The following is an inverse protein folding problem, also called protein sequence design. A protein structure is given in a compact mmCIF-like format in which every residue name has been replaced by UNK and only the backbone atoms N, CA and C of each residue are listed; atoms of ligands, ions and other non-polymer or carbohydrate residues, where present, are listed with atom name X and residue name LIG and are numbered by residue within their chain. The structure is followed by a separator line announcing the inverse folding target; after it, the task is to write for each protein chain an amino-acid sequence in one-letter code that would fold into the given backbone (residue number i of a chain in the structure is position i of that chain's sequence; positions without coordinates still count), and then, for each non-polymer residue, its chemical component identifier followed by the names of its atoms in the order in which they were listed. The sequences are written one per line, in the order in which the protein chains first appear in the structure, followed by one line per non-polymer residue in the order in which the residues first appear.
data_IF_071670877495
#
_entry.id   IF_071670877495
#
_cell.length_a   1.000
_cell.length_b   1.000
_cell.length_c   1.000
_cell.angle_alpha   90.00
_cell.angle_beta   90.00
_cell.angle_gamma   90.00
#
_symmetry.space_group_name_H-M   'P 1'
#
loop_
_entity.id
_entity.type
_entity.pdbx_description
1 polymer ?
#
# COMPACT_ATOMS: atom_id res chain seq x y z
N UNK A 1 -7.27 18.74 -9.09
CA UNK A 1 -8.14 17.59 -7.67
C UNK A 1 -7.00 17.58 -7.02
N UNK A 2 -7.27 17.99 -6.09
CA UNK A 2 -6.09 17.79 -5.14
C UNK A 2 -6.12 16.16 -3.98
N UNK A 3 -5.79 15.20 -3.88
CA UNK A 3 -5.97 14.26 -3.88
C UNK A 3 -4.97 14.23 -2.26
N UNK A 4 -5.27 14.35 -1.30
CA UNK A 4 -3.55 14.96 -0.37
C UNK A 4 -3.62 14.25 0.68
N UNK A 5 -4.78 13.69 1.29
CA UNK A 5 -4.35 12.45 2.40
C UNK A 5 -5.30 11.69 2.76
N UNK A 6 -6.92 11.64 2.61
CA UNK A 6 -7.74 11.20 2.80
C UNK A 6 -8.11 9.37 1.89
N UNK A 7 -7.52 9.98 1.06
CA UNK A 7 -7.59 8.73 -0.30
C UNK A 7 -6.64 7.91 0.07
N UNK A 8 -5.37 8.22 0.76
CA UNK A 8 -4.24 7.17 1.20
C UNK A 8 -4.63 6.23 2.06
N UNK A 9 -5.73 6.59 3.23
CA UNK A 9 -6.07 5.96 4.05
C UNK A 9 -7.06 5.17 3.57
N UNK A 10 -8.18 5.68 2.76
CA UNK A 10 -8.87 4.53 1.80
C UNK A 10 -8.63 3.46 1.08
N UNK A 11 -7.27 3.78 0.84
CA UNK A 11 -5.72 3.00 -0.55
C UNK A 11 -5.91 1.97 0.41
N UNK A 12 -5.30 2.28 1.77
CA UNK A 12 -4.76 0.83 2.51
C UNK A 12 -5.75 -0.06 3.39
N UNK A 13 -6.75 0.87 4.12
CA UNK A 13 -7.56 -0.08 4.29
C UNK A 13 -8.63 -1.17 3.50
N UNK A 14 -8.64 -0.68 2.00
CA UNK A 14 -9.28 -1.86 0.99
C UNK A 14 -8.34 -2.66 0.76
N UNK A 15 -7.25 -2.55 0.45
CA UNK A 15 -5.52 -3.36 0.55
C UNK A 15 -5.61 -4.19 1.31
N UNK A 16 -6.06 -3.37 2.72
CA UNK A 16 -5.61 -4.16 3.85
C UNK A 16 -6.89 -5.40 4.12
N UNK A 17 -8.39 -4.81 4.27
CA UNK A 17 -9.22 -5.63 4.22
C UNK A 17 -9.23 -7.15 2.88
N UNK A 18 -8.69 -6.79 1.81
CA UNK A 18 -8.10 -7.58 0.52
C UNK A 18 -7.55 -8.63 1.10
N UNK A 19 -6.26 -8.17 1.78
CA UNK A 19 -5.24 -8.79 2.47
C UNK A 19 -5.60 -9.77 3.68
N UNK A 20 -6.53 -9.92 4.72
CA UNK A 20 -6.93 -10.21 5.15
C UNK A 20 -8.02 -11.03 4.89
N UNK A 21 -8.34 -10.72 4.06
CA UNK A 21 -9.95 -11.86 3.46
C UNK A 21 -8.92 -12.98 2.32
N UNK A 22 -8.00 -12.97 1.76
CA UNK A 22 -6.93 -13.27 0.82
C UNK A 22 -6.12 -14.41 2.03
N UNK A 23 -5.75 -14.07 3.24
CA UNK A 23 -5.01 -14.30 4.26
C UNK A 23 -3.48 -13.95 3.75
N UNK A 24 -3.09 -13.33 3.27
CA UNK A 24 -1.60 -12.50 2.27
C UNK A 24 -1.16 -11.38 3.36
N UNK A 25 0.01 -11.48 3.53
CA UNK A 25 0.59 -10.14 4.55
C UNK A 25 1.02 -9.28 4.09
N UNK A 26 1.65 -9.55 2.31
CA UNK A 26 2.14 -8.58 1.50
C UNK A 26 1.54 -8.99 -0.23
N UNK A 27 1.27 -8.11 -0.75
CA UNK A 27 0.81 -7.83 -2.08
C UNK A 27 1.61 -7.07 -3.01
N UNK A 28 1.90 -7.56 -4.59
CA UNK A 28 2.75 -6.69 -5.36
C UNK A 28 1.54 -5.56 -5.78
N UNK A 29 2.67 -4.34 -6.33
CA UNK A 29 1.86 -3.27 -7.31
C UNK A 29 0.42 -3.92 -7.97
N UNK A 30 0.30 -5.02 -8.99
CA UNK A 30 -0.07 -5.22 -10.05
C UNK A 30 -1.46 -5.55 -9.45
N UNK A 31 -1.43 -6.59 -8.27
CA UNK A 31 -2.71 -7.27 -7.50
C UNK A 31 -3.29 -5.93 -6.68
N UNK A 32 -2.20 -5.31 -6.11
CA UNK A 32 -2.61 -4.00 -5.26
C UNK A 32 -3.93 -2.78 -6.30
N UNK A 33 -2.85 -2.76 -7.73
CA UNK A 33 -3.84 -1.81 -8.13
C UNK A 33 -5.10 -2.41 -8.78
N UNK A 34 -5.29 -3.81 -8.90
CA UNK A 34 -5.92 -4.32 -9.75
C UNK A 34 -7.57 -3.72 -8.02
N UNK A 35 -7.33 -4.34 -7.00
CA UNK A 35 -8.09 -3.91 -6.61
C UNK A 35 -8.40 -2.86 -5.75
N UNK A 36 -7.81 -1.50 -6.26
CA UNK A 36 -8.13 -0.26 -5.78
C UNK A 36 -8.77 -0.17 -6.81
N UNK A 37 -8.67 -0.40 -8.23
CA UNK A 37 -9.67 -0.28 -9.72
C UNK A 37 -10.63 -0.71 -9.48
N UNK A 38 -11.00 -2.08 -9.03
CA UNK A 38 -12.13 -2.38 -8.69
C UNK A 38 -13.21 -1.67 -7.77
N UNK A 39 -12.59 -1.20 -6.52
CA UNK A 39 -13.13 -0.11 -5.66
C UNK A 39 -13.63 1.14 -6.08
N UNK A 40 -12.52 1.60 -7.49
CA UNK A 40 -12.89 2.86 -7.83
C UNK A 40 -12.27 3.92 -6.75
N UNK A 41 -11.09 3.19 -6.62
CA UNK A 41 -10.02 4.64 -5.97
C UNK A 41 -9.06 4.65 -6.97
N UNK A 42 -8.61 4.21 -8.08
CA UNK A 42 -7.71 4.26 -8.95
C UNK A 42 -7.98 4.26 -10.21
N UNK A 43 -7.29 4.68 -11.13
CA UNK A 43 -7.74 4.46 -12.16
C UNK A 43 -7.07 3.21 -12.87
N UNK A 44 -8.05 2.31 -13.35
CA UNK A 44 -7.85 1.45 -14.15
C UNK A 44 -7.21 1.54 -15.27
N UNK A 45 -5.78 1.55 -15.52
CA UNK A 45 -5.07 1.53 -16.67
C UNK A 45 -4.79 0.22 -17.23
N UNK A 46 -5.71 -0.51 -17.97
CA UNK A 46 -5.72 -2.07 -18.21
C UNK A 46 -4.74 -2.35 -19.13
N UNK A 47 -3.85 -1.13 -19.71
CA UNK A 47 -2.91 -1.27 -20.88
C UNK A 47 -1.31 -1.25 -19.52
N UNK A 48 -1.46 -1.08 -18.31
CA UNK A 48 -0.48 -1.43 -17.65
C UNK A 48 -0.61 -1.57 -16.29
N UNK A 49 -1.01 -2.92 -15.65
CA UNK A 49 -1.15 -3.05 -14.46
C UNK A 49 -0.16 -2.56 -13.75
N UNK A 50 -0.39 -1.95 -12.16
CA UNK A 50 0.11 -1.72 -11.86
C UNK A 50 0.90 -0.40 -11.92
N UNK A 51 1.24 0.49 -13.24
CA UNK A 51 1.92 1.60 -13.25
C UNK A 51 0.80 3.10 -12.72
N UNK A 52 -0.43 2.98 -12.35
CA UNK A 52 -1.36 4.15 -11.99
C UNK A 52 -1.14 3.70 -10.49
N UNK A 53 -0.70 3.07 -9.55
CA UNK A 53 -0.41 2.88 -8.52
C UNK A 53 1.06 3.47 -7.91
N UNK A 54 1.76 2.69 -8.89
CA UNK A 54 3.32 2.86 -8.83
C UNK A 54 3.66 5.07 -9.02
N UNK A 55 3.01 5.33 -10.05
CA UNK A 55 3.10 6.62 -9.87
C UNK A 55 2.10 7.45 -8.63
N UNK A 56 0.93 6.63 -8.33
CA UNK A 56 0.93 7.63 -6.91
C UNK A 56 1.88 7.30 -5.47
N UNK A 57 1.94 6.26 -5.43
CA UNK A 57 3.33 5.80 -4.44
C UNK A 57 4.71 6.85 -4.71
N UNK A 58 5.22 6.88 -5.82
CA UNK A 58 6.05 7.82 -6.10
C UNK A 58 5.73 9.19 -6.03
N UNK A 59 5.05 9.92 -6.20
CA UNK A 59 3.83 11.08 -5.40
C UNK A 59 4.14 11.24 -4.25
N UNK A 60 3.52 10.05 -3.41
CA UNK A 60 3.96 10.12 -1.64
C UNK A 60 5.35 9.98 -1.51
N UNK A 61 6.31 9.49 -1.94
CA UNK A 61 7.66 9.15 -2.18
C UNK A 61 8.00 10.77 -2.55
N UNK A 62 7.74 12.01 -3.40
CA UNK A 62 8.24 12.89 -3.28
C UNK A 62 7.95 14.09 -2.50
N UNK A 63 6.59 13.70 -1.92
CA UNK A 63 5.80 14.25 -0.95
C UNK A 63 6.27 14.25 0.73
N UNK A 64 7.29 13.26 0.49
CA UNK A 64 7.45 12.63 2.18
C UNK A 64 6.32 11.93 3.35
N UNK A 65 5.04 12.05 2.17
CA UNK A 65 4.08 11.13 2.95
C UNK A 65 3.69 9.45 2.62
N UNK A 66 5.18 8.93 2.19
CA UNK A 66 5.06 7.25 2.33
C UNK A 66 4.60 6.70 2.87
N UNK A 67 3.46 5.97 3.39
CA UNK A 67 3.19 5.02 4.53
C UNK A 67 4.47 4.27 4.25
N UNK A 68 4.77 3.79 5.83
CA UNK A 68 6.03 2.45 5.99
C UNK A 68 5.26 1.69 5.73
N UNK A 69 4.33 1.48 5.63
CA UNK A 69 3.61 -0.29 4.99
C UNK A 69 4.05 -0.61 3.17
N UNK A 70 4.45 0.50 3.12
CA UNK A 70 4.99 -0.06 1.30
C UNK A 70 6.12 0.34 1.08
N UNK A 71 7.00 -0.43 0.61
CA UNK A 71 8.44 -1.12 0.45
C UNK A 71 8.66 -1.00 -1.58
N UNK A 72 9.90 -0.86 -1.52
CA UNK A 72 10.45 -0.69 -2.80
C UNK A 72 11.57 -1.10 -2.63
N UNK A 73 11.33 -2.46 -3.55
CA UNK A 73 12.67 -3.73 -3.65
C UNK A 73 12.83 -3.94 -4.84
N UNK A 74 13.80 -3.55 -5.34
CA UNK A 74 14.33 -3.81 -6.57
C UNK A 74 13.54 -3.26 -7.92
N UNK A 75 13.08 -2.32 -7.55
CA UNK A 75 11.97 -1.23 -8.58
C UNK A 75 10.74 -1.53 -8.71
N UNK A 76 10.29 -3.03 -8.12
CA UNK A 76 9.18 -2.74 -7.84
C UNK A 76 8.47 -2.54 -6.33
N UNK A 77 7.17 -2.03 -6.09
CA UNK A 77 6.33 -1.65 -4.94
C UNK A 77 5.73 -3.01 -4.23
N UNK A 78 5.85 -3.38 -3.38
CA UNK A 78 5.47 -4.21 -2.45
C UNK A 78 4.81 -3.24 -1.34
N UNK A 79 2.97 -3.64 -1.08
CA UNK A 79 2.65 -3.58 -0.17
C UNK A 79 2.31 -4.01 0.95
N UNK A 80 2.86 -3.97 1.91
CA UNK A 80 2.36 -4.98 3.47
C UNK A 80 0.98 -4.59 4.10
N UNK A 81 0.17 -5.52 4.15
CA UNK A 81 -1.01 -5.18 5.40
C UNK A 81 -0.52 -4.50 6.92
N UNK A 82 -1.04 -3.38 6.83
CA UNK A 82 -0.85 -2.52 8.34
C UNK A 82 -1.42 -3.25 9.68
N UNK A 83 -1.80 -3.88 9.30
CA UNK A 83 -2.40 -4.87 10.66
C UNK A 83 -0.75 -5.86 11.20
N UNK A 84 -0.06 -6.19 10.34
CA UNK A 84 1.77 -6.32 10.29
C UNK A 84 2.32 -5.15 11.63
N UNK A 85 2.79 -4.05 10.74
CA UNK A 85 3.18 -2.99 11.42
C UNK A 85 2.41 -2.62 12.89
N UNK A 86 0.83 -2.73 12.66
CA UNK A 86 0.58 -2.73 14.31
C UNK A 86 1.03 -3.96 15.35
N UNK A 87 1.73 -4.89 14.94
CA UNK A 87 2.10 -5.82 15.85
C UNK A 87 4.00 -5.68 15.52
N UNK A 88 4.31 -4.99 15.46
CA UNK A 88 5.55 -4.75 16.32
C UNK A 88 5.45 -4.03 18.09
N UNK A 89 4.99 -5.11 18.73
CA UNK A 89 5.58 -5.03 20.10
C UNK A 89 7.13 -4.39 19.89
N UNK A 90 7.01 -3.25 20.51
CA UNK A 90 8.17 -2.61 20.79
C UNK A 90 8.72 -3.49 21.92
N UNK A 91 9.31 -4.68 21.79
CA UNK A 91 9.68 -5.58 23.24
C UNK A 91 11.18 -4.40 23.34
N UNK A 92 10.76 -3.72 23.87
CA UNK A 92 11.67 -2.77 24.89
C UNK A 92 12.71 -3.72 25.48
N UNK A 93 14.15 -4.36 24.96
CA UNK A 93 15.00 -4.73 26.41
C UNK A 93 14.21 -5.44 27.30
N UNK A 94 13.99 -6.87 26.93
CA UNK A 94 15.24 -8.48 28.28
C UNK A 94 16.64 -7.69 28.07
N UNK A 95 16.57 -6.61 29.08
CA UNK A 95 18.18 -6.62 29.19
C UNK A 95 18.27 -6.18 30.41
N UNK A 96 19.02 -6.81 31.50
CA UNK A 96 19.46 -6.31 32.83
C UNK A 96 19.05 -6.27 33.65
#
# INVERSE_FOLDING_TARGET
MTTTRENISGVIKVLDEYMIRSGKEEINEMEANRELAKAGLLADEQAHPGRPLREWLRKLRDSNILPQNIRQECGAWTIRISSTIAKKPTIAGLFG
#
